data_IF_905920538339
#
_entry.id   IF_905920538339
#
_cell.length_a   1.000
_cell.length_b   1.000
_cell.length_c   1.000
_cell.angle_alpha   90.00
_cell.angle_beta   90.00
_cell.angle_gamma   90.00
#
_symmetry.space_group_name_H-M   'P 1'
#
loop_
_entity.id
_entity.type
_entity.pdbx_description
1 polymer ?
#
# COMPACT_ATOMS: atom_id res chain seq x y z
N UNK A 1 -4.33 25.37 -6.94
CA UNK A 1 -3.60 23.98 -6.69
C UNK A 1 -4.26 23.34 -5.57
N UNK A 2 -5.12 22.47 -5.07
CA UNK A 2 -5.87 22.15 -4.17
C UNK A 2 -4.66 21.29 -3.65
N UNK A 3 -4.72 21.30 -1.99
CA UNK A 3 -3.64 20.28 -0.99
C UNK A 3 -3.24 19.02 -1.59
N UNK A 4 -2.02 18.64 -2.05
CA UNK A 4 -2.26 17.19 -2.27
C UNK A 4 -1.62 16.64 -1.14
N UNK A 5 -2.36 17.20 -0.57
CA UNK A 5 -2.38 15.86 0.76
C UNK A 5 -3.36 14.88 0.61
N UNK A 6 -2.85 13.71 0.70
CA UNK A 6 -3.37 12.44 0.73
C UNK A 6 -3.81 12.56 2.46
N UNK A 7 -5.16 12.31 2.67
CA UNK A 7 -5.62 12.74 4.02
C UNK A 7 -5.32 10.63 4.41
N UNK A 8 -4.77 10.83 6.00
CA UNK A 8 -3.87 9.62 6.31
C UNK A 8 -4.56 8.65 6.13
N UNK A 9 -6.02 8.44 6.06
CA UNK A 9 -6.92 7.48 6.08
C UNK A 9 -7.23 7.04 4.78
N UNK A 10 -6.58 8.16 3.61
CA UNK A 10 -6.41 7.43 2.35
C UNK A 10 -5.29 6.71 1.90
N UNK A 11 -4.23 7.14 2.00
CA UNK A 11 -3.19 6.41 2.43
C UNK A 11 -3.53 4.81 3.00
N UNK A 12 -3.87 4.88 4.14
CA UNK A 12 -4.05 3.62 4.71
C UNK A 12 -5.33 2.99 3.84
N UNK A 13 -6.44 3.28 3.30
CA UNK A 13 -7.36 2.60 2.41
C UNK A 13 -6.70 2.11 0.74
N UNK A 14 -5.58 3.05 0.09
CA UNK A 14 -4.61 2.53 -0.37
C UNK A 14 -3.82 1.64 -0.91
N UNK A 15 -3.03 1.88 0.46
CA UNK A 15 -2.07 0.41 0.55
C UNK A 15 -3.50 -0.91 1.07
N UNK A 16 -4.19 -0.94 1.75
CA UNK A 16 -5.00 -2.18 1.92
C UNK A 16 -5.51 -2.38 0.41
N UNK A 17 -6.09 -1.69 -0.46
CA UNK A 17 -6.49 -1.72 -2.40
C UNK A 17 -5.22 -2.61 -2.88
N UNK A 18 -3.81 -2.27 -2.40
CA UNK A 18 -2.66 -3.05 -3.10
C UNK A 18 -2.84 -4.33 -2.30
N UNK A 19 -2.85 -4.50 -1.43
CA UNK A 19 -2.79 -6.13 -0.56
C UNK A 19 -3.69 -6.53 -1.00
N UNK A 20 -4.96 -6.03 -1.27
CA UNK A 20 -6.32 -7.04 -1.73
C UNK A 20 -5.93 -7.35 -3.31
N UNK A 21 -5.52 -6.71 -3.60
CA UNK A 21 -5.20 -6.81 -5.03
C UNK A 21 -4.55 -7.57 -5.48
N UNK A 22 -2.81 -7.49 -4.69
CA UNK A 22 -2.27 -8.84 -4.45
C UNK A 22 -2.44 -10.23 -4.42
N UNK A 23 -3.27 -10.25 -3.01
CA UNK A 23 -4.09 -11.54 -2.68
C UNK A 23 -4.98 -12.17 -3.40
N UNK A 24 -5.27 -11.58 -4.54
CA UNK A 24 -6.17 -11.82 -5.29
C UNK A 24 -5.25 -11.84 -6.42
N UNK A 25 -4.58 -11.96 -7.28
CA UNK A 25 -3.93 -12.08 -8.26
C UNK A 25 -3.12 -13.33 -7.89
N UNK A 26 -2.85 -13.50 -6.72
CA UNK A 26 -2.30 -14.64 -6.66
C UNK A 26 -3.40 -16.36 -5.97
N UNK A 27 -4.77 -15.85 -5.57
CA UNK A 27 -5.72 -16.43 -5.80
C UNK A 27 -5.88 -17.08 -7.49
N UNK A 28 -5.92 -16.24 -8.17
CA UNK A 28 -6.04 -16.71 -9.20
C UNK A 28 -5.04 -17.43 -9.80
N UNK A 29 -4.18 -17.27 -9.57
CA UNK A 29 -2.73 -17.99 -9.97
C UNK A 29 -3.02 -19.67 -9.12
N UNK A 30 -3.46 -19.92 -7.52
CA UNK A 30 -3.75 -21.13 -7.63
C UNK A 30 -4.82 -21.75 -7.85
N UNK A 31 -6.00 -21.18 -8.61
CA UNK A 31 -7.07 -21.27 -9.14
C UNK A 31 -7.01 -21.97 -10.84
N UNK A 32 -5.88 -21.76 -11.31
CA UNK A 32 -5.62 -21.97 -12.67
C UNK A 32 -4.94 -23.58 -12.47
N UNK A 33 -5.48 -24.12 -13.16
CA UNK A 33 -5.28 -25.66 -13.73
C UNK A 33 -3.67 -25.22 -13.81
N UNK A 34 -3.29 -26.85 -12.78
CA UNK A 34 -1.91 -27.25 -13.06
C UNK A 34 -1.77 -28.14 -14.22
N UNK A 35 -2.22 -28.54 -14.95
CA UNK A 35 -2.38 -29.51 -15.81
C UNK A 35 -3.48 -29.14 -17.04
N UNK A 36 -3.09 -29.02 -18.52
CA UNK A 36 -4.30 -28.99 -19.67
C UNK A 36 -4.29 -30.02 -20.15
N UNK A 37 -5.16 -31.04 -20.54
CA UNK A 37 -4.85 -31.92 -21.99
C UNK A 37 -5.71 -31.10 -23.25
N UNK A 38 -4.84 -30.86 -24.01
CA UNK A 38 -5.28 -29.84 -25.23
C UNK A 38 -4.80 -30.82 -26.40
N UNK A 39 -4.70 -32.37 -26.20
CA UNK A 39 -4.10 -33.22 -27.27
C UNK A 39 -2.61 -32.45 -27.37
N UNK A 40 -2.47 -32.79 -28.81
CA UNK A 40 -0.82 -32.57 -29.33
C UNK A 40 -0.66 -30.41 -28.40
N UNK A 41 -1.62 -29.57 -28.72
CA UNK A 41 -1.37 -28.46 -28.16
C UNK A 41 -1.16 -28.54 -26.75
N UNK A 42 -0.94 -29.67 -25.86
CA UNK A 42 -0.93 -29.21 -24.59
C UNK A 42 0.48 -28.98 -24.09
N UNK A 43 1.54 -29.18 -24.63
CA UNK A 43 2.62 -28.57 -24.22
C UNK A 43 2.71 -27.07 -24.37
N UNK A 44 2.48 -26.71 -25.49
CA UNK A 44 2.49 -24.81 -25.76
C UNK A 44 1.10 -24.35 -24.89
N UNK A 45 0.50 -24.61 -24.30
CA UNK A 45 -1.11 -24.22 -23.47
C UNK A 45 -0.08 -24.43 -22.05
N UNK A 46 0.72 -25.52 -21.42
CA UNK A 46 1.13 -25.16 -20.55
C UNK A 46 2.33 -24.25 -20.29
N UNK A 47 2.95 -24.19 -21.33
CA UNK A 47 4.24 -23.12 -21.45
C UNK A 47 3.34 -21.55 -21.50
N UNK A 48 2.14 -21.57 -21.67
CA UNK A 48 1.94 -20.08 -21.89
C UNK A 48 1.09 -20.19 -20.29
N UNK A 49 0.12 -20.85 -19.53
CA UNK A 49 -0.06 -21.27 -18.38
C UNK A 49 1.06 -20.55 -17.32
N UNK A 50 2.08 -21.34 -17.10
CA UNK A 50 3.30 -20.98 -16.83
C UNK A 50 3.90 -19.40 -17.32
N UNK A 51 3.89 -19.26 -17.98
CA UNK A 51 4.62 -17.98 -18.21
C UNK A 51 3.13 -16.88 -17.53
N UNK A 52 2.23 -17.04 -18.04
CA UNK A 52 0.69 -16.24 -17.01
C UNK A 52 0.83 -16.14 -15.29
N UNK A 53 1.13 -17.39 -14.84
CA UNK A 53 1.55 -17.49 -13.73
C UNK A 53 2.77 -16.50 -13.06
N UNK A 54 3.41 -16.59 -13.75
CA UNK A 54 5.06 -15.83 -13.72
C UNK A 54 4.75 -14.62 -13.76
N UNK A 55 4.66 -14.12 -14.40
CA UNK A 55 3.51 -12.68 -14.18
C UNK A 55 2.81 -12.27 -13.73
N UNK A 56 1.70 -13.10 -13.56
CA UNK A 56 1.20 -12.71 -11.84
C UNK A 56 1.67 -12.65 -10.71
N UNK A 57 2.66 -13.52 -10.66
CA UNK A 57 3.75 -13.56 -9.33
C UNK A 57 4.43 -12.35 -9.33
N UNK A 58 4.80 -11.76 -10.61
CA UNK A 58 5.59 -9.94 -10.58
C UNK A 58 4.75 -9.64 -9.98
N UNK A 59 3.41 -9.54 -10.71
CA UNK A 59 2.84 -8.22 -10.58
C UNK A 59 1.92 -8.09 -9.34
N UNK A 60 1.97 -9.72 -8.40
CA UNK A 60 1.61 -9.55 -7.29
C UNK A 60 2.69 -9.00 -6.21
N UNK A 61 3.80 -9.30 -6.34
CA UNK A 61 5.14 -8.55 -5.60
C UNK A 61 4.98 -7.03 -5.50
N UNK A 62 4.83 -6.29 -7.12
CA UNK A 62 5.11 -5.33 -7.08
C UNK A 62 3.91 -4.33 -6.31
N UNK A 63 2.50 -4.96 -6.30
CA UNK A 63 1.66 -4.56 -5.59
C UNK A 63 2.25 -4.78 -3.95
N UNK A 64 2.76 -5.96 -3.43
CA UNK A 64 2.71 -5.83 -2.10
C UNK A 64 3.90 -4.08 -1.82
N UNK A 65 5.46 -3.92 -2.83
CA UNK A 65 5.95 -3.61 -2.27
C UNK A 65 5.56 -2.00 -2.63
N UNK A 66 4.40 -1.79 -3.66
CA UNK A 66 3.47 -0.47 -3.07
C UNK A 66 3.17 -0.06 -2.27
N UNK A 67 2.40 -0.98 -1.19
CA UNK A 67 1.71 -1.02 -0.32
C UNK A 67 2.74 -0.77 0.77
N UNK A 68 3.90 -1.99 1.34
CA UNK A 68 4.94 -1.58 1.73
C UNK A 68 5.37 0.10 1.65
N UNK A 69 5.44 0.79 0.64
CA UNK A 69 5.85 2.40 0.43
C UNK A 69 4.92 3.37 0.73
N UNK A 70 3.28 2.67 0.76
CA UNK A 70 2.66 3.63 0.84
C UNK A 70 2.17 3.28 2.45
N UNK A 71 1.93 2.49 3.09
CA UNK A 71 2.18 2.46 4.92
C UNK A 71 3.66 3.20 4.89
N UNK A 72 4.71 3.17 4.80
CA UNK A 72 5.94 4.12 5.33
C UNK A 72 5.79 5.31 5.09
N UNK A 73 5.06 5.61 4.44
CA UNK A 73 4.67 7.53 4.06
C UNK A 73 3.33 7.60 4.82
N UNK A 74 2.69 6.93 4.71
CA UNK A 74 1.77 7.18 6.25
C UNK A 74 2.01 7.01 7.66
N UNK A 75 2.92 6.20 7.83
CA UNK A 75 3.65 6.29 9.25
C UNK A 75 4.84 7.46 9.52
N UNK A 76 5.19 8.08 7.85
CA UNK A 76 5.80 9.18 8.16
C UNK A 76 5.05 10.51 8.55
N UNK A 77 3.87 10.12 7.95
CA UNK A 77 2.98 11.73 8.06
C UNK A 77 2.55 12.02 9.60
N UNK A 78 1.92 10.85 10.11
CA UNK A 78 2.32 10.43 11.09
C UNK A 78 2.70 11.17 12.43
N UNK A 79 3.74 10.40 12.01
CA UNK A 79 4.85 10.89 13.24
C UNK A 79 5.49 12.34 12.99
N UNK A 80 5.44 12.46 12.18
CA UNK A 80 5.63 14.32 11.49
C UNK A 80 4.56 14.90 12.45
N UNK A 81 3.39 14.65 12.16
CA UNK A 81 2.07 15.68 12.91
C UNK A 81 2.16 15.57 14.37
N UNK A 82 2.56 13.79 15.07
CA UNK A 82 3.00 14.00 16.55
C UNK A 82 3.80 14.81 17.27
N UNK A 83 5.04 14.81 16.02
CA UNK A 83 6.07 15.77 16.40
C UNK A 83 6.04 17.42 16.42
N UNK A 84 4.72 17.59 15.56
CA UNK A 84 4.64 18.55 15.60
C UNK A 84 3.72 19.00 16.23
N UNK A 85 2.63 18.65 16.86
CA UNK A 85 1.95 19.10 18.02
C UNK A 85 2.86 18.84 19.37
N UNK A 86 4.25 17.94 19.14
CA UNK A 86 4.43 17.77 20.50
C UNK A 86 5.60 18.87 20.62
N UNK A 87 5.81 19.62 19.93
CA UNK A 87 6.60 21.07 19.29
C UNK A 87 6.10 22.42 19.96
N UNK A 88 4.65 22.42 19.67
CA UNK A 88 3.78 23.30 19.88
C UNK A 88 3.22 23.53 21.24
N UNK A 89 3.03 22.03 21.99
CA UNK A 89 2.42 21.31 22.77
C UNK A 89 4.32 22.46 24.28
N UNK A 90 4.96 22.32 23.23
CA UNK A 90 6.31 23.00 24.12
C UNK A 90 6.35 24.21 24.32
N UNK A 91 6.05 25.22 23.41
CA UNK A 91 5.91 25.96 23.02
C UNK A 91 5.05 27.05 23.85
N UNK A 92 3.80 26.35 23.70
CA UNK A 92 2.91 26.87 24.64
C UNK A 92 2.78 26.85 26.58
N UNK A 93 3.69 25.63 26.43
CA UNK A 93 3.71 25.46 27.90
C UNK A 93 5.38 26.84 28.59
N UNK A 94 6.02 27.16 27.81
CA UNK A 94 6.92 27.84 27.85
C UNK A 94 6.50 29.61 27.34
N UNK A 95 5.06 29.60 27.25
CA UNK A 95 4.58 31.34 26.72
C UNK A 95 4.49 31.11 28.39
N UNK A 96 4.67 32.82 29.31
CA UNK A 96 3.96 33.40 30.09
C UNK A 96 2.77 33.53 30.03
N UNK A 97 2.04 33.06 31.20
CA UNK A 97 0.66 32.92 31.46
C UNK A 97 0.42 34.80 30.71
N UNK A 98 -0.67 35.50 30.10
CA UNK A 98 -1.05 36.26 29.64
C UNK A 98 -1.22 36.95 30.93
N UNK A 99 -0.24 37.66 32.03
CA UNK A 99 -0.48 38.70 32.63
C UNK A 99 -1.02 39.85 32.46
N UNK A 100 -2.02 40.38 31.08
CA UNK A 100 -2.97 41.24 31.17
C UNK A 100 -4.54 41.15 31.46
N UNK A 101 -4.67 41.80 32.11
CA UNK A 101 -4.75 43.44 32.51
C UNK A 101 -5.62 44.32 31.51
N UNK A 102 -6.83 43.17 31.73
CA UNK A 102 -8.11 44.59 31.14
C UNK A 102 -8.95 43.85 31.86
#
# INVERSE_FOLDING_TARGET
MSDLRIEPGAGEAIRDLHLEGAELIEGTGESAPGTVDAGPGSSAISAILSNVMSEASDLAAVHRAVATVMGQVVDQYDATDESIRDAFDQVTRGLPADEGGR
#
